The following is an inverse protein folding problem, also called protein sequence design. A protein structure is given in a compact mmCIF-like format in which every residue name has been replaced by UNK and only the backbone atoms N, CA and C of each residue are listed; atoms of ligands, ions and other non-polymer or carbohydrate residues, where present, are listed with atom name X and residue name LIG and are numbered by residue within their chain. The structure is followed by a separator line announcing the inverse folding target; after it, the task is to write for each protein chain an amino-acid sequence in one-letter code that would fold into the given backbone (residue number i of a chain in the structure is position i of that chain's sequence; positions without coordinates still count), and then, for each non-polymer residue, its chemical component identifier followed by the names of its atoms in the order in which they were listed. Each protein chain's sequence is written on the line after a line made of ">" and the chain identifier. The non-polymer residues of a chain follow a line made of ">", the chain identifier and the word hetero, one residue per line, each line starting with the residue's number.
data_IF_614911843841
#
_entry.id   IF_614911843841
#
_cell.length_a   1.000
_cell.length_b   1.000
_cell.length_c   1.000
_cell.angle_alpha   90.00
_cell.angle_beta   90.00
_cell.angle_gamma   90.00
#
_symmetry.space_group_name_H-M   'P 1'
#
loop_
_entity.id
_entity.type
_entity.pdbx_description
1 polymer ?
#
# COMPACT_ATOMS: atom_id res chain seq x y z
N UNK A 1 -5.22 -6.89 -13.20
CA UNK A 1 -5.08 -6.76 -11.62
C UNK A 1 -6.55 -6.93 -11.46
N UNK A 2 -6.61 -8.18 -9.95
CA UNK A 2 -7.81 -8.22 -9.59
C UNK A 2 -8.31 -7.22 -8.40
N UNK A 3 -9.78 -7.05 -7.52
CA UNK A 3 -9.64 -6.31 -6.53
C UNK A 3 -10.82 -7.77 -5.65
N UNK A 4 -10.54 -8.22 -4.52
CA UNK A 4 -11.89 -8.92 -4.06
C UNK A 4 -12.77 -8.47 -3.53
N UNK A 5 -13.85 -9.07 -3.94
CA UNK A 5 -15.34 -8.42 -3.67
C UNK A 5 -15.31 -8.69 -2.35
N UNK A 6 -14.72 -8.20 -1.37
CA UNK A 6 -15.11 -8.08 0.34
C UNK A 6 -15.43 -6.62 0.57
N UNK A 7 -15.22 -5.42 -0.08
CA UNK A 7 -15.62 -3.90 0.47
C UNK A 7 -16.83 -3.82 -0.49
N UNK A 8 -17.30 -2.32 -0.06
CA UNK A 8 -18.31 -1.71 -1.03
C UNK A 8 -18.12 -1.89 -2.19
N UNK A 9 -18.92 -1.78 -3.15
CA UNK A 9 -18.80 -1.81 -4.47
C UNK A 9 -18.62 -0.18 -4.94
N UNK A 10 -18.82 0.70 -3.98
CA UNK A 10 -18.49 2.22 -4.45
C UNK A 10 -16.99 1.80 -3.97
N UNK A 11 -16.55 1.59 -3.03
CA UNK A 11 -15.26 1.70 -2.29
C UNK A 11 -14.55 1.15 -3.60
N UNK A 12 -14.66 -0.37 -4.33
CA UNK A 12 -14.03 -0.78 -4.95
C UNK A 12 -13.95 -0.26 -6.44
N UNK A 13 -14.51 0.37 -6.42
CA UNK A 13 -14.95 0.98 -7.79
C UNK A 13 -14.06 2.73 -7.81
N UNK A 14 -13.98 2.97 -6.79
CA UNK A 14 -13.01 4.41 -6.28
C UNK A 14 -11.31 3.74 -6.17
N UNK A 15 -10.87 2.93 -5.92
CA UNK A 15 -9.95 2.36 -5.94
C UNK A 15 -9.44 1.84 -7.13
N UNK A 16 -10.67 1.19 -8.31
CA UNK A 16 -10.24 0.42 -9.45
C UNK A 16 -10.23 1.95 -10.62
N UNK A 17 -10.50 2.67 -10.21
CA UNK A 17 -10.48 4.08 -11.24
C UNK A 17 -9.10 4.57 -10.54
N UNK A 18 -8.55 4.67 -9.61
CA UNK A 18 -7.44 5.35 -9.12
C UNK A 18 -5.96 4.41 -10.02
N UNK A 19 -6.73 3.16 -9.95
CA UNK A 19 -5.59 2.41 -10.75
C UNK A 19 -5.39 2.47 -11.92
N UNK A 20 -6.51 2.70 -12.86
CA UNK A 20 -6.28 2.80 -14.05
C UNK A 20 -5.76 3.98 -14.38
N UNK A 21 -5.92 4.97 -13.15
CA UNK A 21 -4.52 6.17 -14.01
C UNK A 21 -3.17 6.17 -14.41
N UNK A 22 -2.68 4.79 -13.62
CA UNK A 22 -1.10 4.67 -13.97
C UNK A 22 -1.04 4.00 -15.46
N UNK A 23 0.21 3.68 -15.43
CA UNK A 23 0.42 3.24 -16.75
C UNK A 23 0.16 1.47 -16.93
N UNK A 24 -0.05 1.64 -18.49
CA UNK A 24 -0.67 -0.23 -18.40
C UNK A 24 0.39 -1.27 -17.84
N UNK A 25 1.34 -1.22 -17.70
CA UNK A 25 1.89 -2.52 -16.96
C UNK A 25 1.03 -2.15 -15.39
N UNK A 26 1.23 -1.55 -14.51
CA UNK A 26 0.36 -1.48 -13.31
C UNK A 26 -0.73 -1.94 -13.65
N UNK A 27 -1.44 -2.10 -14.52
CA UNK A 27 -3.11 -2.72 -14.64
C UNK A 27 -3.36 -4.11 -15.28
N UNK A 28 -2.02 -4.66 -15.80
CA UNK A 28 -2.05 -5.28 -15.92
C UNK A 28 -0.90 -6.81 -15.02
N UNK A 29 -0.83 -6.29 -14.19
CA UNK A 29 0.43 -6.70 -13.14
C UNK A 29 -1.03 -8.01 -12.77
N UNK A 30 -0.82 -9.18 -12.94
CA UNK A 30 -1.54 -10.63 -12.35
C UNK A 30 -1.19 -11.04 -10.88
N UNK A 31 -1.26 -9.58 -10.17
CA UNK A 31 -1.68 -9.29 -8.94
C UNK A 31 -3.44 -9.40 -8.36
N UNK A 32 -3.73 -9.95 -7.01
CA UNK A 32 -4.82 -9.62 -6.70
C UNK A 32 -5.30 -8.94 -5.26
N UNK A 33 -5.56 -7.64 -5.09
CA UNK A 33 -5.51 -6.41 -4.24
C UNK A 33 -6.77 -7.47 -2.94
N UNK A 34 -6.31 -7.67 -2.11
CA UNK A 34 -7.38 -8.01 -0.75
C UNK A 34 -7.21 -7.33 0.46
N UNK A 35 -8.60 -6.77 0.84
CA UNK A 35 -8.61 -5.36 1.56
C UNK A 35 -9.49 -6.60 2.74
N UNK A 36 -8.62 -5.97 3.75
CA UNK A 36 -9.16 -6.26 5.35
C UNK A 36 -9.87 -5.35 6.31
N UNK A 37 -10.82 -5.62 5.73
CA UNK A 37 -11.84 -4.69 6.81
C UNK A 37 -11.94 -4.41 8.19
N UNK A 38 -11.42 -5.80 8.98
CA UNK A 38 -10.92 -5.48 10.38
C UNK A 38 -10.09 -6.53 10.58
N UNK A 39 -9.64 -5.88 12.02
CA UNK A 39 -8.74 -6.66 13.03
C UNK A 39 -8.66 -8.57 12.86
N UNK A 40 -10.11 -8.50 13.81
CA UNK A 40 -10.44 -10.34 13.59
C UNK A 40 -10.39 -11.42 12.34
N UNK A 41 -10.58 -10.58 11.18
CA UNK A 41 -10.51 -11.33 9.80
C UNK A 41 -8.84 -11.89 9.75
N UNK A 42 -7.88 -10.77 10.24
CA UNK A 42 -5.97 -11.32 9.82
C UNK A 42 -5.84 -12.05 11.36
N UNK A 43 -6.80 -11.68 12.02
CA UNK A 43 -5.80 -12.53 13.49
C UNK A 43 -6.79 -13.98 13.09
N UNK A 44 -7.59 -14.08 12.34
CA UNK A 44 -8.54 -15.01 11.99
C UNK A 44 -7.44 -16.45 11.11
N UNK A 45 -6.97 -15.78 9.94
CA UNK A 45 -6.01 -15.68 9.08
C UNK A 45 -4.76 -16.68 9.74
N UNK A 46 -3.86 -15.60 10.88
CA UNK A 46 -3.04 -16.21 11.20
C UNK A 46 -3.03 -17.33 12.21
N UNK A 47 -4.06 -17.60 13.04
CA UNK A 47 -4.59 -18.89 13.33
C UNK A 47 -4.49 -19.85 12.51
N UNK A 48 -5.24 -19.68 11.42
CA UNK A 48 -5.89 -20.91 10.59
C UNK A 48 -5.42 -21.56 9.49
N UNK A 49 -4.54 -20.49 9.06
CA UNK A 49 -4.05 -20.18 7.72
C UNK A 49 -2.62 -19.48 7.18
N UNK A 50 -1.81 -19.12 8.43
CA UNK A 50 -1.09 -18.00 8.53
C UNK A 50 -0.23 -18.39 7.17
N UNK A 51 -0.08 -17.01 6.21
CA UNK A 51 0.87 -16.88 4.97
C UNK A 51 2.17 -16.01 4.76
N UNK A 52 2.12 -15.23 6.41
CA UNK A 52 3.20 -14.18 6.63
C UNK A 52 3.76 -15.17 7.87
N UNK A 53 5.01 -14.64 7.97
CA UNK A 53 5.74 -14.99 9.31
C UNK A 53 4.85 -14.28 10.65
N UNK A 54 4.95 -15.09 11.67
CA UNK A 54 4.70 -14.15 13.09
C UNK A 54 5.15 -12.76 13.51
N UNK A 55 6.04 -12.70 13.05
CA UNK A 55 6.98 -11.28 13.16
C UNK A 55 6.24 -10.47 12.52
N UNK A 56 6.06 -10.63 11.17
CA UNK A 56 5.08 -9.72 10.23
C UNK A 56 3.84 -9.56 10.87
N UNK A 57 3.02 -10.74 10.77
CA UNK A 57 1.62 -10.88 11.68
C UNK A 57 1.46 -9.43 13.12
N UNK A 58 2.33 -9.56 13.54
CA UNK A 58 2.59 -8.97 14.78
C UNK A 58 2.87 -7.32 14.85
N UNK A 59 3.84 -7.10 13.50
CA UNK A 59 4.39 -6.02 13.36
C UNK A 59 3.14 -5.50 13.22
N UNK A 60 2.47 -5.91 12.05
CA UNK A 60 0.98 -5.21 11.45
C UNK A 60 -0.37 -5.48 12.32
N UNK A 61 0.09 -6.01 13.27
CA UNK A 61 -1.19 -5.87 14.31
C UNK A 61 -0.62 -5.19 15.03
N UNK A 62 -0.10 -5.21 16.19
CA UNK A 62 0.35 -4.50 17.34
C UNK A 62 1.60 -3.62 16.68
N UNK A 63 2.25 -3.09 15.90
CA UNK A 63 3.40 -2.40 15.85
C UNK A 63 3.09 -0.82 16.23
N UNK A 64 4.50 0.23 16.17
CA UNK A 64 3.42 1.33 16.06
C UNK A 64 4.02 2.02 14.59
N UNK A 65 5.06 1.61 13.76
CA UNK A 65 4.91 1.95 12.44
C UNK A 65 4.02 1.06 11.52
N UNK A 66 3.45 2.12 11.01
CA UNK A 66 2.25 1.54 10.40
C UNK A 66 2.54 0.66 9.12
N UNK A 67 2.08 -0.63 9.14
CA UNK A 67 2.24 -1.24 8.07
C UNK A 67 1.02 -1.54 7.16
N UNK A 68 0.61 -0.56 6.61
CA UNK A 68 -1.12 -0.40 6.55
C UNK A 68 -1.45 -1.45 5.05
N UNK A 69 -0.03 -1.86 4.17
CA UNK A 69 -0.23 -3.02 3.15
C UNK A 69 1.13 -3.36 3.21
N UNK A 70 1.16 -4.93 2.66
CA UNK A 70 2.27 -5.73 2.18
C UNK A 70 2.20 -6.12 0.55
N UNK A 71 3.24 -6.75 0.12
CA UNK A 71 2.82 -7.94 -1.10
C UNK A 71 3.31 -9.41 -0.31
N UNK A 72 2.33 -10.40 -0.96
CA UNK A 72 2.63 -11.57 -0.97
C UNK A 72 3.04 -11.85 -2.08
N UNK A 73 4.42 -11.98 -2.50
CA UNK A 73 4.90 -12.04 -4.32
C UNK A 73 4.67 -13.39 -4.81
N UNK A 74 5.31 -14.87 -4.04
CA UNK A 74 4.40 -15.84 -4.31
C UNK A 74 3.14 -16.56 -4.27
N UNK A 75 2.19 -15.25 -3.91
CA UNK A 75 0.82 -15.98 -3.85
C UNK A 75 -0.03 -15.07 -5.18
N UNK A 76 0.71 -13.74 -5.80
CA UNK A 76 0.41 -12.38 -5.97
C UNK A 76 -0.65 -11.85 -5.73
N UNK A 77 -0.48 -11.66 -4.08
CA UNK A 77 -1.45 -10.94 -3.27
C UNK A 77 -0.80 -9.74 -2.98
N UNK A 78 -1.53 -8.58 -2.95
CA UNK A 78 -1.66 -7.28 -1.92
C UNK A 78 -2.57 -7.47 -1.27
N UNK A 79 -2.21 -7.44 0.14
CA UNK A 79 -2.56 -7.25 1.57
C UNK A 79 -3.57 -5.73 1.80
N UNK A 80 -4.08 -5.01 1.50
CA UNK A 80 -4.01 -3.83 2.46
C UNK A 80 -5.07 -3.69 3.81
N UNK A 81 -4.98 -3.33 4.62
CA UNK A 81 -5.01 -3.06 6.24
C UNK A 81 -6.61 -2.24 6.25
N UNK A 82 -7.20 -2.15 5.81
CA UNK A 82 -8.31 -0.98 5.88
C UNK A 82 -8.88 -0.90 7.25
N UNK A 83 -8.72 -1.89 8.32
CA UNK A 83 -8.84 -1.58 9.80
C UNK A 83 -7.83 -0.29 10.31
N UNK A 84 -6.79 -0.33 9.76
CA UNK A 84 -6.07 0.80 10.35
C UNK A 84 -6.42 2.21 9.06
N UNK A 85 -7.64 2.95 8.40
CA UNK A 85 -7.81 3.75 8.09
C UNK A 85 -9.05 4.02 8.63
N UNK A 86 -9.26 5.80 9.20
CA UNK A 86 -10.90 6.15 9.44
C UNK A 86 -11.54 6.15 8.27
N UNK A 87 -12.66 5.49 8.15
CA UNK A 87 -13.58 5.51 7.15
C UNK A 87 -13.09 6.13 6.03
N UNK A 88 -12.39 5.71 4.95
CA UNK A 88 -11.89 5.89 3.86
C UNK A 88 -12.73 6.22 2.43
N UNK A 89 -13.63 5.69 2.71
CA UNK A 89 -14.70 5.64 1.75
C UNK A 89 -15.81 7.23 1.95
N UNK A 90 -15.62 7.80 2.92
CA UNK A 90 -15.99 8.95 3.04
C UNK A 90 -15.05 10.09 3.45
N UNK A 91 -14.07 10.34 4.20
CA UNK A 91 -12.99 10.61 4.27
C UNK A 91 -11.91 11.01 3.39
N UNK A 92 -11.50 12.15 2.88
CA UNK A 92 -10.84 12.29 1.87
C UNK A 92 -9.56 11.94 2.42
N UNK A 93 -9.16 12.89 3.23
CA UNK A 93 -7.43 12.49 3.91
C UNK A 93 -7.07 11.12 3.80
N UNK A 94 -8.06 10.32 4.57
CA UNK A 94 -7.91 8.85 4.63
C UNK A 94 -8.16 8.09 3.37
N UNK A 95 -8.96 8.38 2.07
CA UNK A 95 -9.10 8.26 1.17
C UNK A 95 -7.66 8.35 0.35
N UNK A 96 -6.68 9.55 0.31
CA UNK A 96 -5.47 9.75 -0.52
C UNK A 96 -4.54 8.91 0.34
N UNK A 97 -4.22 8.70 1.53
CA UNK A 97 -3.76 7.58 2.63
C UNK A 97 -3.98 6.17 2.08
N UNK A 98 -4.91 6.01 1.21
CA UNK A 98 -5.28 4.50 1.20
C UNK A 98 -4.29 4.15 -0.25
N UNK A 99 -5.10 5.06 -1.14
CA UNK A 99 -4.66 5.32 -2.52
C UNK A 99 -3.11 5.64 -2.40
N UNK A 100 -2.46 6.40 -1.90
CA UNK A 100 -1.14 6.42 -1.63
C UNK A 100 -0.14 5.05 -1.59
N UNK A 101 -0.78 4.00 -0.47
CA UNK A 101 -0.21 3.23 -0.09
C UNK A 101 -0.33 2.00 -0.84
N UNK A 102 -1.55 1.91 -1.89
CA UNK A 102 -2.23 0.97 -2.67
C UNK A 102 -1.14 1.64 -4.28
N UNK A 103 -0.31 2.30 -4.26
CA UNK A 103 0.42 2.49 -5.33
C UNK A 103 1.74 2.12 -5.13
N UNK A 104 1.88 2.78 -3.61
CA UNK A 104 3.02 1.81 -3.64
C UNK A 104 3.21 0.55 -3.17
N UNK A 105 2.33 -0.28 -2.98
CA UNK A 105 2.15 -1.67 -3.09
C UNK A 105 2.19 -2.54 -4.55
N UNK A 106 1.63 -1.49 -5.58
CA UNK A 106 1.52 -1.72 -6.53
C UNK A 106 3.65 -1.56 -7.22
N UNK A 107 3.96 -0.81 -6.59
CA UNK A 107 5.54 -0.75 -7.06
C UNK A 107 6.00 -2.05 -7.03
N UNK A 108 5.73 -2.36 -5.52
CA UNK A 108 5.88 -3.97 -4.81
C UNK A 108 5.96 -4.93 -6.06
N UNK A 109 5.03 -4.88 -5.90
CA UNK A 109 4.01 -6.07 -6.84
C UNK A 109 5.17 -5.50 -8.66
N UNK A 110 5.07 -5.05 -9.30
CA UNK A 110 5.86 -4.28 -10.50
C UNK A 110 7.37 -4.75 -10.02
N UNK A 111 8.16 -4.55 -9.18
CA UNK A 111 9.43 -4.77 -8.81
C UNK A 111 9.70 -6.27 -8.79
N UNK A 112 8.45 -7.28 -8.16
CA UNK A 112 8.70 -8.77 -7.69
C UNK A 112 8.40 -9.17 -8.94
N UNK A 113 7.65 -8.80 -10.14
CA UNK A 113 7.28 -9.37 -11.52
C UNK A 113 8.84 -8.86 -12.11
N UNK A 114 9.09 -7.96 -12.03
CA UNK A 114 10.37 -7.58 -13.31
C UNK A 114 11.71 -7.81 -12.64
N UNK A 115 11.59 -9.50 -11.24
CA UNK A 115 12.83 -9.45 -10.45
C UNK A 115 13.92 -8.26 -9.90
N UNK A 116 13.58 -7.09 -9.96
CA UNK A 116 14.00 -6.46 -8.80
C UNK A 116 14.50 -6.52 -7.60
N UNK A 117 15.19 -6.40 -6.90
CA UNK A 117 15.83 -5.91 -5.65
C UNK A 117 15.71 -7.62 -4.49
N UNK A 118 15.55 -8.46 -5.76
CA UNK A 118 16.02 -10.05 -5.06
C UNK A 118 17.01 -10.29 -3.63
N UNK A 119 17.68 -9.84 -3.56
CA UNK A 119 19.12 -9.98 -2.73
C UNK A 119 18.71 -8.87 -1.65
N UNK A 120 17.95 -7.93 -0.95
CA UNK A 120 17.48 -6.81 -0.29
C UNK A 120 17.62 -8.09 1.33
N UNK A 121 17.92 -7.05 2.09
CA UNK A 121 17.57 -7.90 3.94
C UNK A 121 16.02 -7.69 4.02
N UNK A 122 15.72 -8.82 4.41
CA UNK A 122 13.84 -8.80 5.37
C UNK A 122 14.28 -8.05 6.22
N UNK A 123 13.40 -6.99 6.84
CA UNK A 123 13.31 -6.46 7.67
C UNK A 123 12.08 -6.83 7.79
N UNK A 124 11.86 -7.58 9.15
CA UNK A 124 10.25 -8.25 9.71
C UNK A 124 10.44 -7.30 10.78
N UNK A 125 11.32 -6.59 11.59
CA UNK A 125 10.54 -5.53 13.10
C UNK A 125 11.11 -4.31 12.41
N UNK A 126 10.22 -3.90 12.35
CA UNK A 126 10.07 -2.40 11.44
C UNK A 126 10.22 -1.21 12.48
N UNK A 127 9.30 -1.61 13.57
CA UNK A 127 9.58 -0.76 14.50
C UNK A 127 10.90 -0.01 15.25
N UNK A 128 11.83 -1.10 15.45
CA UNK A 128 12.53 -0.95 15.57
C UNK A 128 14.02 -0.99 14.47
N UNK A 129 13.42 -0.90 13.36
CA UNK A 129 14.26 -0.76 12.05
C UNK A 129 13.89 -0.06 11.11
N UNK A 130 12.85 1.42 11.56
CA UNK A 130 12.40 1.85 10.67
C UNK A 130 12.88 2.25 9.20
N UNK A 131 14.18 3.36 9.87
CA UNK A 131 15.25 3.86 9.13
C UNK A 131 15.83 3.08 8.46
N UNK A 132 16.37 1.90 8.32
CA UNK A 132 16.89 0.48 7.65
C UNK A 132 15.95 0.12 6.93
N UNK A 133 14.46 0.00 7.23
CA UNK A 133 13.70 -0.34 6.22
C UNK A 133 13.74 0.79 4.93
N UNK A 134 13.08 1.78 5.65
CA UNK A 134 12.78 3.20 4.36
C UNK A 134 14.44 3.33 3.69
N UNK A 135 15.40 2.86 4.01
CA UNK A 135 16.85 3.07 3.07
C UNK A 135 16.69 1.91 2.41
N UNK A 136 15.57 0.86 2.06
CA UNK A 136 16.29 -0.60 1.19
C UNK A 136 15.92 0.51 -0.06
N UNK A 137 17.03 0.06 -1.56
CA UNK A 137 16.73 0.14 -2.33
C UNK A 137 15.20 0.20 -3.39
N UNK A 138 14.43 -0.80 -2.88
CA UNK A 138 12.60 -1.13 -2.82
C UNK A 138 12.44 -0.26 -2.29
N UNK A 139 11.99 -0.30 -1.01
CA UNK A 139 11.51 1.34 -0.57
C UNK A 139 11.38 2.34 -1.08
N UNK A 140 12.52 2.71 -1.27
CA UNK A 140 13.30 4.01 -1.60
C UNK A 140 12.42 4.22 -3.26
N UNK A 141 12.40 3.33 -3.78
CA UNK A 141 11.57 3.47 -5.71
C UNK A 141 10.35 3.56 -5.11
N UNK A 142 9.76 2.34 -4.50
CA UNK A 142 8.34 2.52 -4.23
C UNK A 142 7.82 3.92 -3.58
N UNK A 143 8.69 4.29 -2.41
CA UNK A 143 8.18 5.89 -2.41
C UNK A 143 8.08 7.02 -2.92
N UNK A 144 8.99 7.31 -4.43
CA UNK A 144 9.11 8.10 -4.90
C UNK A 144 8.19 8.14 -6.06
N UNK A 145 8.07 6.60 -6.34
CA UNK A 145 6.53 6.17 -7.35
C UNK A 145 5.11 6.86 -6.34
N UNK A 146 5.43 6.14 -5.74
CA UNK A 146 3.67 6.99 -5.23
C UNK A 146 3.78 8.31 -5.15
N UNK A 147 4.92 9.18 -4.56
CA UNK A 147 4.83 10.62 -4.59
C UNK A 147 4.48 11.43 -6.21
N UNK A 148 4.99 10.75 -6.57
CA UNK A 148 5.34 10.78 -8.52
C UNK A 148 3.80 10.49 -8.57
N UNK A 149 3.13 9.82 -8.46
CA UNK A 149 1.37 9.02 -9.40
C UNK A 149 0.44 10.01 -8.56
N UNK A 150 0.76 9.62 -7.29
CA UNK A 150 -0.07 10.71 -6.41
C UNK A 150 0.17 12.21 -6.99
N UNK A 151 0.58 12.92 -7.40
CA UNK A 151 1.08 14.19 -7.79
C UNK A 151 0.47 14.30 -9.16
N UNK A 152 0.97 13.77 -9.89
CA UNK A 152 0.20 13.71 -11.19
C UNK A 152 -0.93 12.98 -11.52
N UNK A 153 -1.86 12.57 -10.57
CA UNK A 153 -3.04 12.11 -10.77
C UNK A 153 -3.98 13.00 -9.50
N UNK A 154 -3.43 13.74 -8.83
CA UNK A 154 -4.27 14.11 -7.78
C UNK A 154 -5.53 15.02 -8.31
N UNK A 155 -5.53 15.99 -9.27
CA UNK A 155 -7.08 16.23 -9.82
C UNK A 155 -7.98 15.18 -10.39
N UNK A 156 -7.74 14.08 -10.77
CA UNK A 156 -8.64 13.21 -11.29
C UNK A 156 -9.28 12.45 -9.68
N UNK A 157 -7.85 11.89 -8.92
CA UNK A 157 -8.23 11.49 -7.77
C UNK A 157 -9.69 12.44 -6.34
N UNK A 158 -9.31 13.11 -6.76
CA UNK A 158 -10.24 14.43 -6.05
C UNK A 158 -11.51 14.07 -6.82
N UNK A 159 -11.45 13.96 -8.13
CA UNK A 159 -12.77 13.66 -8.85
C UNK A 159 -13.20 12.23 -9.01
N UNK A 160 -12.42 11.54 -8.56
CA UNK A 160 -12.52 10.03 -8.51
C UNK A 160 -13.80 10.05 -6.92
N UNK A 161 -13.08 10.74 -5.79
CA UNK A 161 -13.64 10.89 -4.32
C UNK A 161 -15.08 11.27 -4.56
N UNK A 162 -15.33 12.36 -5.17
CA UNK A 162 -15.94 13.58 -5.13
C UNK A 162 -15.53 14.78 -4.19
N UNK A 163 -14.50 15.00 -3.96
CA UNK A 163 -14.14 15.93 -3.07
C UNK A 163 -13.76 17.62 -4.41
N UNK A 164 -14.02 18.77 -3.41
CA UNK A 164 -13.82 19.65 -3.93
C UNK A 164 -12.55 20.69 -3.35
N UNK A 165 -12.21 19.42 -2.32
CA UNK A 165 -10.05 19.96 -2.10
C UNK A 165 -9.51 19.06 -2.43
N UNK A 166 -8.83 19.90 -3.28
CA UNK A 166 -7.26 19.49 -3.77
C UNK A 166 -6.22 19.28 -2.32
N UNK A 167 -5.18 18.65 -2.97
CA UNK A 167 -4.13 18.42 -2.02
C UNK A 167 -2.53 17.92 -2.93
N UNK A 168 -1.68 18.66 -1.74
CA UNK A 168 -0.17 18.08 -2.71
C UNK A 168 -0.01 17.10 -1.87
N UNK A 169 0.77 15.84 -2.43
CA UNK A 169 0.83 14.40 -1.70
C UNK A 169 2.67 14.57 -1.24
N UNK A 170 2.84 14.62 0.01
CA UNK A 170 3.67 14.27 0.36
C UNK A 170 4.20 13.37 1.57
N UNK A 171 5.75 12.93 1.37
CA UNK A 171 5.66 11.85 2.77
C UNK A 171 5.73 12.63 4.00
N UNK A 172 5.49 11.99 5.30
CA UNK A 172 5.83 12.15 7.00
C UNK A 172 7.14 12.18 6.58
N UNK A 173 8.02 13.95 6.84
CA UNK A 173 9.25 14.41 7.26
C UNK A 173 10.18 13.53 7.85
N UNK A 174 10.16 12.45 8.76
CA UNK A 174 11.36 11.57 8.57
C UNK A 174 11.67 10.56 7.19
N UNK A 175 10.78 10.11 6.63
CA UNK A 175 10.31 9.08 5.80
C UNK A 175 11.04 10.22 4.33
N UNK A 176 10.35 11.24 4.30
CA UNK A 176 11.05 11.89 2.84
C UNK A 176 12.39 12.55 3.18
N UNK A 177 12.86 12.58 4.35
CA UNK A 177 14.43 13.05 4.12
C UNK A 177 15.17 11.89 4.26
N UNK A 178 14.65 10.82 4.41
CA UNK A 178 15.54 9.40 4.10
C UNK A 178 15.20 8.97 2.30
N UNK A 179 14.31 9.02 1.96
CA UNK A 179 14.37 8.90 0.63
C UNK A 179 14.85 9.76 -0.41
N UNK A 180 14.48 10.80 0.04
CA UNK A 180 15.40 11.72 -0.94
C UNK A 180 17.09 12.02 -0.24
N UNK A 181 17.47 11.30 0.83
CA UNK A 181 19.13 11.13 0.73
C UNK A 181 19.35 11.00 0.05
N UNK A 182 21.23 11.36 -0.20
CA UNK A 182 21.85 11.07 -1.68
C UNK A 182 22.74 9.44 -0.81
#
# INVERSE_FOLDING_TARGET
>A
MNIRNNISPMMREKIRKCINLLDSEYKTLDFTIDLYKTRKRLETEKRNKPDLEDLAYNQILQGEFETSAIIVGERKLIKVFLFMYDNPETDFAEFIKLIAKVYHELRHAWQYANHLYKNEPQILNVDLNWEEYVRLPSEKDAYKFEVQQMNKHMPKIVKIFGSEVGCIYTLKKPIRDIVYSK
#
